data_IF_578166138742
#
_entry.id   IF_578166138742
#
_cell.length_a   1.000
_cell.length_b   1.000
_cell.length_c   1.000
_cell.angle_alpha   90.00
_cell.angle_beta   90.00
_cell.angle_gamma   90.00
#
_symmetry.space_group_name_H-M   'P 1'
#
loop_
_entity.id
_entity.type
_entity.pdbx_description
1 polymer ?
#
# COMPACT_ATOMS: atom_id res chain seq x y z
N UNK A 1 3.71 10.27 -4.94
CA UNK A 1 3.32 9.11 -4.39
C UNK A 1 3.85 8.77 -3.66
N UNK A 2 3.20 8.18 -2.26
CA UNK A 2 3.71 7.73 -1.45
C UNK A 2 3.07 6.28 -0.30
N UNK A 3 3.18 5.36 -0.24
CA UNK A 3 2.71 4.57 0.55
C UNK A 3 3.32 4.13 2.10
N UNK A 4 2.25 4.25 3.08
CA UNK A 4 2.63 3.40 4.05
C UNK A 4 2.30 2.30 4.16
N UNK A 5 3.74 1.52 4.51
CA UNK A 5 3.26 -0.06 4.28
C UNK A 5 3.94 -0.74 6.24
N UNK A 6 3.05 -2.02 5.97
CA UNK A 6 2.59 -2.41 7.27
C UNK A 6 3.06 -3.48 7.16
N UNK A 7 4.45 -4.33 8.22
CA UNK A 7 4.45 -5.98 7.99
C UNK A 7 3.64 -6.77 8.67
N UNK A 8 2.08 -7.15 7.97
CA UNK A 8 0.91 -8.29 8.85
C UNK A 8 1.26 -9.72 9.14
N UNK A 9 0.88 -10.12 9.82
CA UNK A 9 0.40 -11.75 10.16
C UNK A 9 -1.13 -12.03 9.45
N UNK A 10 -2.16 -11.14 9.50
CA UNK A 10 -3.08 -11.34 8.20
C UNK A 10 -2.97 -9.46 8.36
N UNK A 11 -4.25 -9.34 6.84
CA UNK A 11 -5.10 -7.95 6.49
C UNK A 11 -6.18 -8.14 5.77
N UNK A 12 -7.12 -7.62 5.86
CA UNK A 12 -8.59 -7.86 5.18
C UNK A 12 -9.53 -6.03 5.12
N UNK A 13 -9.71 -6.22 3.79
CA UNK A 13 -10.55 -4.84 3.33
C UNK A 13 -11.83 -4.92 3.62
N UNK A 14 -12.85 -4.75 4.30
CA UNK A 14 -14.51 -4.74 3.86
C UNK A 14 -14.85 -3.88 3.40
N UNK A 15 -15.99 -3.96 2.61
CA UNK A 15 -17.08 -2.84 1.80
C UNK A 15 -18.43 -3.14 2.30
N UNK A 16 -19.27 -2.63 2.86
CA UNK A 16 -20.75 -2.64 2.83
C UNK A 16 -20.86 -4.46 3.67
N UNK A 17 -20.19 -4.54 4.74
CA UNK A 17 -19.64 -5.95 5.59
C UNK A 17 -19.40 -7.08 4.37
N UNK A 18 -18.98 -6.87 3.35
CA UNK A 18 -18.00 -7.39 2.39
C UNK A 18 -17.04 -8.00 2.39
N UNK A 19 -15.94 -8.96 2.47
CA UNK A 19 -14.64 -9.08 2.44
C UNK A 19 -14.25 -8.93 0.83
N UNK A 20 -13.43 -7.65 0.47
CA UNK A 20 -13.59 -7.28 -1.37
C UNK A 20 -11.82 -7.83 -1.26
N UNK A 21 -10.77 -7.81 -0.20
CA UNK A 21 -9.50 -8.46 0.06
C UNK A 21 -8.98 -8.76 1.27
N UNK A 22 -8.10 -9.88 1.17
CA UNK A 22 -8.10 -10.54 2.60
C UNK A 22 -6.09 -11.14 2.08
N UNK A 23 -5.18 -10.97 3.13
CA UNK A 23 -4.07 -11.07 2.79
C UNK A 23 -3.86 -12.25 4.20
N UNK A 24 -3.18 -13.38 4.37
CA UNK A 24 -2.68 -13.96 5.44
C UNK A 24 -0.88 -13.05 5.61
N UNK A 25 0.18 -13.55 6.09
CA UNK A 25 1.65 -12.98 6.43
C UNK A 25 1.59 -12.17 5.55
N UNK A 26 2.34 -10.69 5.33
CA UNK A 26 2.43 -10.23 4.24
C UNK A 26 2.51 -8.90 4.29
N UNK A 27 2.66 -7.78 3.47
CA UNK A 27 2.82 -6.38 3.79
C UNK A 27 1.35 -5.92 3.31
N UNK A 28 0.25 -4.59 4.05
CA UNK A 28 -0.40 -4.07 4.00
C UNK A 28 -0.02 -2.93 3.41
N UNK A 29 -0.61 -2.40 2.17
CA UNK A 29 0.30 -0.87 2.06
C UNK A 29 -0.97 0.15 1.78
N UNK A 30 -1.01 1.10 2.29
CA UNK A 30 -1.74 2.37 2.44
C UNK A 30 -1.21 3.76 1.00
N UNK A 31 -2.02 3.43 0.07
CA UNK A 31 -1.05 4.20 -1.16
C UNK A 31 -2.00 5.55 -1.27
N UNK A 32 -1.45 7.11 -1.43
CA UNK A 32 -1.97 7.96 -1.67
C UNK A 32 -0.81 8.33 -3.05
N UNK A 33 -1.85 8.76 -4.23
CA UNK A 33 -1.70 9.70 -5.28
C UNK A 33 -1.21 10.94 -5.62
N UNK A 34 0.15 11.94 -5.74
CA UNK A 34 0.00 12.75 -5.40
C UNK A 34 -0.52 13.79 -6.82
N UNK A 35 -0.23 15.04 -7.08
CA UNK A 35 -0.81 15.63 -8.46
C UNK A 35 0.66 15.17 -9.17
N UNK A 36 1.21 14.69 -10.33
CA UNK A 36 2.40 15.09 -11.35
C UNK A 36 2.72 13.55 -11.11
N UNK A 37 2.20 12.78 -10.28
CA UNK A 37 2.94 11.50 -10.75
C UNK A 37 3.10 10.53 -11.76
N UNK A 38 4.41 10.53 -12.48
CA UNK A 38 4.77 9.96 -13.51
C UNK A 38 4.73 8.66 -13.47
N UNK A 39 4.53 7.89 -15.14
CA UNK A 39 4.53 6.27 -15.15
C UNK A 39 6.19 5.69 -14.50
N UNK A 40 7.11 6.50 -14.24
CA UNK A 40 8.60 5.85 -13.60
C UNK A 40 8.61 5.65 -12.29
N UNK A 41 7.60 6.94 -11.37
CA UNK A 41 7.76 6.97 -10.25
C UNK A 41 6.87 5.47 -9.74
N UNK A 42 5.74 5.45 -10.40
CA UNK A 42 4.69 4.24 -9.91
C UNK A 42 5.60 2.88 -10.29
N UNK A 43 6.14 2.45 -11.22
CA UNK A 43 6.47 1.65 -11.51
C UNK A 43 7.91 1.24 -10.47
N UNK A 44 8.58 2.49 -10.07
CA UNK A 44 9.60 2.83 -8.82
C UNK A 44 8.98 2.71 -7.64
N UNK A 45 7.70 2.58 -7.02
CA UNK A 45 6.78 2.55 -6.39
C UNK A 45 6.74 0.98 -6.40
N UNK A 46 6.46 0.18 -7.53
CA UNK A 46 6.31 -0.88 -7.25
C UNK A 46 7.39 -2.22 -6.89
N UNK A 47 8.44 -1.66 -7.49
CA UNK A 47 9.88 -2.16 -7.31
C UNK A 47 10.25 -1.88 -5.25
N UNK A 48 10.13 -0.64 -5.07
CA UNK A 48 10.34 -0.97 -3.55
C UNK A 48 9.29 -1.34 -2.38
N UNK A 49 7.86 -1.38 -3.18
CA UNK A 49 6.73 -2.32 -1.95
C UNK A 49 7.54 -4.09 -2.10
N UNK A 50 7.41 -4.50 -3.50
CA UNK A 50 8.05 -5.58 -3.56
C UNK A 50 9.71 -6.17 -3.33
N UNK A 51 10.40 -4.93 -2.86
CA UNK A 51 11.97 -5.23 -2.96
C UNK A 51 12.46 -5.05 -1.32
N UNK A 52 11.25 -3.83 -0.96
CA UNK A 52 11.67 -3.91 0.50
C UNK A 52 11.88 -4.47 1.56
N UNK A 53 13.02 -4.43 2.36
CA UNK A 53 13.20 -5.78 3.45
C UNK A 53 12.88 -5.43 4.49
N UNK A 54 11.74 -6.19 4.55
CA UNK A 54 10.97 -5.79 6.59
C UNK A 54 10.82 -7.18 7.31
N UNK A 55 11.09 -8.22 6.12
CA UNK A 55 10.81 -9.52 6.44
C UNK A 55 12.11 -10.39 7.14
N UNK A 56 12.31 -10.88 8.53
CA UNK A 56 13.27 -11.76 8.83
C UNK A 56 14.01 -12.82 8.07
N UNK A 57 15.32 -12.57 8.22
CA UNK A 57 15.76 -13.99 7.89
C UNK A 57 16.23 -14.63 8.98
N UNK A 58 17.22 -15.92 8.82
CA UNK A 58 17.19 -16.86 9.69
C UNK A 58 18.33 -16.29 11.14
N UNK A 59 18.92 -14.96 10.91
CA UNK A 59 19.25 -14.51 12.11
C UNK A 59 18.44 -13.57 12.86
N UNK A 60 17.41 -13.51 12.59
CA UNK A 60 16.74 -12.39 12.68
C UNK A 60 16.31 -11.41 12.39
N UNK A 61 17.34 -11.10 11.41
CA UNK A 61 17.52 -9.39 10.67
C UNK A 61 16.41 -8.80 9.62
N UNK A 62 16.02 -7.90 9.38
CA UNK A 62 15.03 -7.23 8.86
C UNK A 62 15.65 -7.37 7.07
N UNK A 63 16.10 -8.36 6.38
CA UNK A 63 16.44 -8.86 5.06
C UNK A 63 15.94 -9.17 4.14
N UNK A 64 15.22 -9.79 4.16
CA UNK A 64 14.18 -10.74 3.21
C UNK A 64 13.32 -9.42 2.83
N UNK A 65 12.76 -9.00 1.50
CA UNK A 65 11.31 -8.71 0.95
C UNK A 65 10.13 -9.22 0.66
N UNK A 66 9.05 -8.95 0.13
CA UNK A 66 8.21 -9.44 0.21
C UNK A 66 8.48 -10.88 -1.41
N UNK A 67 8.84 -10.53 -1.77
CA UNK A 67 9.47 -10.70 -3.07
C UNK A 67 9.85 -12.62 -2.54
N UNK A 68 10.50 -12.32 -1.45
CA UNK A 68 11.56 -13.38 -1.08
C UNK A 68 11.02 -14.54 -0.28
N UNK A 69 9.95 -13.87 0.17
CA UNK A 69 8.66 -14.58 1.68
C UNK A 69 7.98 -15.20 0.53
N UNK A 70 7.34 -14.32 -0.43
CA UNK A 70 5.99 -15.08 -1.24
C UNK A 70 4.98 -14.86 -0.79
N UNK A 71 5.04 -13.92 0.32
CA UNK A 71 3.67 -13.47 1.15
C UNK A 71 2.77 -12.97 0.50
N UNK A 72 1.76 -11.90 0.96
CA UNK A 72 0.68 -11.24 0.42
C UNK A 72 0.86 -10.34 0.45
N UNK A 73 0.61 -9.24 -0.56
CA UNK A 73 0.26 -7.60 -0.59
C UNK A 73 -0.78 -7.58 -0.40
N UNK A 74 -1.86 -6.18 -0.32
CA UNK A 74 -2.71 -5.74 -0.05
C UNK A 74 -2.95 -4.20 -0.62
N UNK A 75 -3.12 -4.21 -1.26
CA UNK A 75 -3.01 -2.42 -2.06
C UNK A 75 -4.35 -1.94 -1.56
N UNK A 76 -4.19 -0.75 -0.83
CA UNK A 76 -5.77 0.08 -0.53
C UNK A 76 -5.01 1.73 -0.51
N UNK A 77 -6.22 2.39 -1.81
CA UNK A 77 -5.96 3.71 -1.82
C UNK A 77 -6.71 4.21 -0.63
N UNK A 78 -5.50 5.24 -0.30
CA UNK A 78 -5.77 5.85 1.08
C UNK A 78 -5.14 7.72 0.31
N UNK A 79 -6.01 8.33 -0.50
CA UNK A 79 -5.74 9.63 -0.35
C UNK A 79 -5.25 11.00 0.86
N UNK A 80 -5.88 10.23 1.84
CA UNK A 80 -5.49 11.28 2.94
C UNK A 80 -4.41 10.91 3.28
N UNK A 81 -3.37 10.61 3.09
CA UNK A 81 -2.16 10.56 3.58
C UNK A 81 -1.41 11.73 2.59
N UNK A 82 -1.61 12.13 1.86
CA UNK A 82 -1.30 13.16 0.56
C UNK A 82 -1.86 14.17 1.49
N UNK A 83 -2.53 14.18 2.46
CA UNK A 83 -3.49 15.40 3.05
C UNK A 83 -2.39 16.27 3.76
N UNK A 84 -2.82 17.71 3.52
CA UNK A 84 -1.50 19.10 4.25
C UNK A 84 -2.04 18.82 5.72
N UNK A 85 -1.22 18.69 6.57
CA UNK A 85 -1.68 19.09 8.33
C UNK A 85 -0.53 19.61 8.76
N UNK A 86 -0.03 20.42 8.28
CA UNK A 86 0.91 21.17 9.07
C UNK A 86 0.86 22.76 9.97
N UNK A 87 -0.68 22.83 9.60
CA UNK A 87 -1.51 23.89 10.17
C UNK A 87 -2.86 24.11 10.45
N UNK A 88 -3.31 24.14 11.59
CA UNK A 88 -4.73 23.75 12.24
C UNK A 88 -5.25 22.31 12.75
N UNK A 89 -6.33 22.35 12.51
CA UNK A 89 -6.50 20.43 13.27
C UNK A 89 -7.78 20.50 11.94
N UNK A 90 -7.93 21.10 10.97
CA UNK A 90 -8.49 20.62 9.61
C UNK A 90 -7.78 19.88 8.52
N UNK A 91 -7.50 18.39 7.63
CA UNK A 91 -6.70 18.45 6.69
C UNK A 91 -7.20 18.88 5.25
N UNK A 92 -5.78 19.36 4.32
CA UNK A 92 -6.47 20.01 3.52
C UNK A 92 -5.97 18.89 2.38
N UNK A 93 -6.68 19.17 1.41
CA UNK A 93 -6.40 17.85 0.61
C UNK A 93 -6.31 18.75 -0.85
N UNK A 94 -5.73 19.90 -0.89
CA UNK A 94 -4.93 20.33 -1.71
C UNK A 94 -4.05 19.42 -2.69
N UNK A 95 -3.07 19.00 -1.73
CA UNK A 95 -1.49 18.29 -1.88
C UNK A 95 -2.27 16.78 -2.63
N UNK A 96 -3.40 15.90 -2.82
CA UNK A 96 -3.96 14.85 -3.10
C UNK A 96 -3.67 15.29 -4.35
N UNK A 97 -3.97 14.46 -5.48
CA UNK A 97 -4.26 13.94 -6.71
C UNK A 97 -5.58 14.17 -7.29
N UNK A 98 -6.23 14.63 -7.75
CA UNK A 98 -7.73 14.41 -8.63
C UNK A 98 -8.32 13.11 -8.51
N UNK A 99 -9.23 12.80 -8.13
CA UNK A 99 -9.66 11.52 -7.77
C UNK A 99 -9.70 10.33 -9.28
N UNK A 100 -9.84 10.91 -10.57
CA UNK A 100 -9.67 10.40 -11.80
C UNK A 100 -8.31 10.25 -11.98
N UNK A 101 -7.20 11.12 -11.48
CA UNK A 101 -6.02 10.54 -11.97
C UNK A 101 -5.21 9.54 -11.24
N UNK A 102 -5.75 9.72 -9.51
CA UNK A 102 -5.39 8.84 -8.39
C UNK A 102 -6.03 7.40 -9.08
N UNK A 103 -7.14 7.36 -9.20
CA UNK A 103 -7.08 6.22 -9.81
C UNK A 103 -6.94 5.29 -10.87
N UNK A 104 -6.44 5.93 -11.66
CA UNK A 104 -5.60 5.33 -12.76
C UNK A 104 -4.57 4.98 -12.10
N UNK A 105 -3.61 6.08 -11.64
CA UNK A 105 -1.98 5.57 -11.24
C UNK A 105 -1.89 4.65 -10.14
N UNK A 106 -2.80 4.67 -9.35
CA UNK A 106 -3.71 3.26 -8.66
C UNK A 106 -3.40 2.06 -9.30
N UNK A 107 -4.41 1.90 -9.84
CA UNK A 107 -4.71 0.94 -11.15
C UNK A 107 -3.65 0.15 -11.58
N UNK A 108 -2.91 1.39 -12.19
CA UNK A 108 -1.64 0.92 -12.97
C UNK A 108 -0.56 0.05 -11.37
N UNK A 109 -0.50 0.57 -10.77
CA UNK A 109 0.45 0.22 -9.73
C UNK A 109 -0.19 -0.99 -9.25
N UNK A 110 -1.41 -1.33 -8.83
CA UNK A 110 -1.81 -2.72 -8.94
C UNK A 110 -1.51 -3.66 -10.22
N UNK A 111 -1.95 -3.22 -11.30
CA UNK A 111 -1.43 -3.85 -12.62
C UNK A 111 0.36 -4.38 -12.34
N UNK A 112 1.20 -3.36 -12.08
CA UNK A 112 2.26 -3.45 -11.80
C UNK A 112 2.85 -4.82 -11.23
N UNK A 113 1.81 -4.90 -9.68
CA UNK A 113 2.53 -5.80 -8.97
C UNK A 113 2.03 -7.05 -9.18
N UNK A 114 0.82 -7.39 -9.63
CA UNK A 114 -0.13 -8.35 -9.77
C UNK A 114 1.18 -9.07 -10.69
N UNK A 115 1.42 -8.53 -12.19
CA UNK A 115 2.44 -8.79 -12.94
C UNK A 115 3.85 -9.75 -12.36
N UNK A 116 4.23 -8.71 -11.09
CA UNK A 116 5.93 -9.38 -11.23
C UNK A 116 5.56 -9.76 -9.41
N UNK A 117 4.34 -10.34 -9.37
CA UNK A 117 4.50 -10.81 -7.45
C UNK A 117 3.13 -12.06 -7.52
N UNK A 118 3.20 -12.91 -8.49
CA UNK A 118 2.34 -14.50 -8.32
C UNK A 118 1.97 -14.69 -7.56
N UNK A 119 2.20 -14.42 -6.08
CA UNK A 119 2.22 -15.25 -4.89
C UNK A 119 0.90 -14.18 -4.75
N UNK A 120 0.51 -13.31 -4.68
CA UNK A 120 -0.90 -12.58 -4.51
C UNK A 120 -0.93 -10.99 -4.74
N UNK A 121 -1.70 -10.17 -5.12
CA UNK A 121 -1.77 -8.97 -4.90
C UNK A 121 -2.95 -8.81 -4.76
N UNK A 122 -3.55 -8.36 -3.46
CA UNK A 122 -5.43 -8.24 -2.92
C UNK A 122 -5.43 -6.83 -3.02
N UNK A 123 -6.49 -5.84 -3.10
CA UNK A 123 -6.72 -4.75 -3.15
C UNK A 123 -7.87 -4.32 -2.25
N UNK A 124 -8.47 -2.99 -2.00
CA UNK A 124 -9.55 -2.72 -0.98
C UNK A 124 -10.05 -2.07 -2.75
N UNK A 125 -11.49 -1.69 -2.26
CA UNK A 125 -12.46 -0.66 -3.63
C UNK A 125 -12.13 0.86 -3.47
N UNK A 126 -11.31 0.97 -4.94
CA UNK A 126 -10.94 2.97 -5.20
C UNK A 126 -12.64 3.34 -4.58
N UNK A 127 -12.27 4.54 -3.70
CA UNK A 127 -13.22 5.69 -3.76
C UNK A 127 -14.61 4.88 -2.75
N UNK A 128 -14.24 3.69 -2.35
CA UNK A 128 -15.26 3.64 -1.24
C UNK A 128 -15.10 3.09 -0.02
N UNK A 129 -16.09 3.36 0.68
CA UNK A 129 -16.29 3.49 2.29
C UNK A 129 -15.50 1.93 2.58
N UNK A 130 -14.36 2.05 3.25
CA UNK A 130 -13.41 0.85 3.54
C UNK A 130 -13.31 0.73 4.85
N UNK A 131 -13.62 -0.65 5.30
CA UNK A 131 -13.34 -0.90 6.97
C UNK A 131 -11.49 -1.81 6.58
N UNK A 132 -10.52 -1.29 7.56
CA UNK A 132 -9.22 -1.70 7.32
C UNK A 132 -8.89 -2.68 8.68
N UNK A 133 -8.80 -4.08 8.33
CA UNK A 133 -8.55 -4.32 9.62
C UNK A 133 -7.05 -5.30 9.32
N UNK A 134 -6.12 -5.02 10.32
CA UNK A 134 -4.73 -5.54 10.46
C UNK A 134 -4.22 -6.23 11.82
N UNK A 135 -3.53 -6.72 11.59
CA UNK A 135 -2.96 -7.54 12.77
C UNK A 135 -1.29 -7.21 12.37
N UNK A 136 -0.31 -5.85 12.93
CA UNK A 136 0.84 -5.12 12.69
C UNK A 136 2.06 -6.35 13.23
N UNK A 137 2.63 -7.08 12.42
CA UNK A 137 3.83 -7.93 13.29
C UNK A 137 5.28 -7.33 13.41
N UNK A 138 5.06 -6.91 14.68
CA UNK A 138 6.15 -6.25 15.25
C UNK A 138 6.07 -5.19 16.28
N UNK A 139 5.23 -4.27 16.17
CA UNK A 139 5.22 -3.39 15.00
C UNK A 139 6.00 -2.82 13.90
N UNK A 140 6.23 -3.11 12.81
CA UNK A 140 6.65 -2.94 11.55
C UNK A 140 6.51 -1.57 11.01
N UNK A 141 6.33 -0.07 10.27
CA UNK A 141 5.81 0.57 9.69
C UNK A 141 6.86 1.31 9.27
N UNK A 142 6.57 1.52 8.00
CA UNK A 142 7.34 2.42 6.90
C UNK A 142 6.75 3.46 5.96
N UNK A 143 7.13 4.43 5.97
CA UNK A 143 6.68 5.22 4.72
C UNK A 143 7.64 5.44 3.87
N UNK A 144 7.42 4.58 2.55
CA UNK A 144 7.74 4.77 1.05
C UNK A 144 7.83 5.91 0.51
N UNK A 145 8.48 6.50 -0.70
CA UNK A 145 8.00 7.54 -1.65
C UNK A 145 9.35 6.78 -2.96
N UNK A 146 8.83 6.60 -3.94
CA UNK A 146 9.60 6.25 -5.41
C UNK A 146 11.03 6.61 -5.08
#
# INVERSE_FOLDING_TARGET
MLALIQRVSQAQVTVDDQVVGAIGPGLLALVAVEPGDSQEQIRRLAQRLLGYRVFSDAAGRMNRSLTDTAGGLLLVSQFTLAADTRSGTRPGFSTAAPPQEAERAFNELVAICRESHPPGVETGRFGAHMVVSLVNDGPVTFLLRP
#
